data_IF_124486548846
#
_entry.id   IF_124486548846
#
_cell.length_a   1.000
_cell.length_b   1.000
_cell.length_c   1.000
_cell.angle_alpha   90.00
_cell.angle_beta   90.00
_cell.angle_gamma   90.00
#
_symmetry.space_group_name_H-M   'P 1'
#
loop_
_entity.id
_entity.type
_entity.pdbx_description
1 polymer ?
#
# COMPACT_ATOMS: atom_id res chain seq x y z
N UNK A 1 20.14 7.25 49.64
CA UNK A 1 20.06 8.48 47.80
C UNK A 1 19.10 7.43 47.24
N UNK A 2 18.23 8.02 46.95
CA UNK A 2 17.41 7.19 46.09
C UNK A 2 17.95 6.78 44.64
N UNK A 3 17.89 5.17 44.76
CA UNK A 3 18.55 4.56 42.78
C UNK A 3 18.02 5.27 41.91
N UNK A 4 18.55 5.50 40.90
CA UNK A 4 18.03 5.89 39.61
C UNK A 4 17.82 4.88 39.11
N UNK A 5 16.46 4.82 38.75
CA UNK A 5 15.99 3.72 37.94
C UNK A 5 16.19 4.01 36.50
N UNK A 6 17.16 3.12 36.08
CA UNK A 6 17.74 3.10 34.46
C UNK A 6 16.42 3.05 33.99
N UNK A 7 16.24 4.03 32.75
CA UNK A 7 15.21 3.37 31.84
C UNK A 7 15.09 2.43 31.05
N UNK A 8 13.60 1.55 31.37
CA UNK A 8 13.61 0.57 30.70
C UNK A 8 13.59 0.95 28.66
N UNK A 9 14.89 0.06 28.18
CA UNK A 9 14.80 -0.09 26.90
C UNK A 9 13.78 -0.81 26.27
N UNK A 10 13.33 0.31 25.71
CA UNK A 10 11.69 0.14 24.99
C UNK A 10 12.02 -0.66 24.01
N UNK A 11 12.12 -2.09 23.38
CA UNK A 11 12.39 -2.39 21.87
C UNK A 11 11.66 -2.08 21.16
N UNK A 12 11.90 -1.49 20.05
CA UNK A 12 11.24 -0.65 19.08
C UNK A 12 10.49 -2.18 19.03
N UNK A 13 8.88 -2.16 18.47
CA UNK A 13 8.05 -3.21 18.18
C UNK A 13 8.12 -3.13 16.55
N UNK A 14 8.29 -4.40 16.54
CA UNK A 14 8.07 -5.03 14.45
C UNK A 14 7.17 -5.37 14.28
N UNK A 15 6.55 -4.90 12.94
CA UNK A 15 5.32 -5.74 12.46
C UNK A 15 5.56 -7.19 12.66
N UNK A 16 4.02 -7.66 13.17
CA UNK A 16 4.51 -9.29 12.78
C UNK A 16 3.95 -10.22 11.11
N UNK A 17 4.11 -11.11 10.98
CA UNK A 17 3.88 -11.45 10.10
C UNK A 17 2.77 -11.58 9.35
N UNK A 18 1.91 -12.15 9.98
CA UNK A 18 0.22 -12.04 9.89
C UNK A 18 0.04 -10.49 9.50
N UNK A 19 0.72 -9.18 10.91
CA UNK A 19 0.59 -8.08 9.98
C UNK A 19 1.07 -7.60 8.78
N UNK A 20 2.11 -8.36 8.64
CA UNK A 20 2.47 -7.76 7.05
C UNK A 20 2.02 -8.66 5.82
N UNK A 21 1.61 -10.42 5.71
CA UNK A 21 0.66 -10.60 5.16
C UNK A 21 -0.43 -9.62 4.77
N UNK A 22 -0.69 -8.96 5.86
CA UNK A 22 -2.58 -8.19 5.86
C UNK A 22 -2.13 -6.89 5.19
N UNK A 23 -1.35 -6.13 5.00
CA UNK A 23 -0.87 -5.14 4.75
C UNK A 23 -0.56 -5.28 3.12
N UNK A 24 -0.31 -6.08 2.39
CA UNK A 24 0.49 -6.27 1.24
C UNK A 24 -0.76 -7.38 0.49
N UNK A 25 -1.82 -8.01 1.13
CA UNK A 25 -2.96 -9.15 0.79
C UNK A 25 -3.86 -8.64 -0.44
N UNK A 26 -4.38 -7.34 -0.55
CA UNK A 26 -5.05 -6.62 -1.76
C UNK A 26 -3.81 -6.40 -2.84
N UNK A 27 -3.41 -5.77 -2.51
CA UNK A 27 -1.72 -5.86 -3.90
C UNK A 27 -1.45 -7.67 -4.31
N UNK A 28 -1.36 -8.09 -3.76
CA UNK A 28 -0.83 -9.09 -3.98
C UNK A 28 -1.99 -9.91 -4.62
N UNK A 29 -3.10 -9.74 -4.16
CA UNK A 29 -4.32 -10.44 -4.75
C UNK A 29 -4.77 -9.71 -6.65
N UNK A 30 -4.75 -8.72 -7.06
CA UNK A 30 -4.46 -7.73 -7.99
C UNK A 30 -3.20 -8.29 -8.55
N UNK A 31 -2.00 -8.49 -8.08
CA UNK A 31 -1.67 -8.59 -9.53
C UNK A 31 -1.43 -10.59 -9.51
N UNK A 32 -2.13 -11.27 -8.58
CA UNK A 32 -2.33 -12.61 -9.01
C UNK A 32 -3.21 -12.97 -9.82
N UNK A 33 -4.69 -11.94 -9.85
CA UNK A 33 -5.34 -12.23 -10.96
C UNK A 33 -5.04 -12.05 -12.22
N UNK A 34 -3.77 -10.62 -12.28
CA UNK A 34 -3.33 -10.41 -13.59
C UNK A 34 -2.45 -11.41 -14.29
N UNK A 35 -1.78 -12.02 -13.02
CA UNK A 35 -0.47 -13.10 -13.60
C UNK A 35 -1.33 -14.29 -14.12
N UNK A 36 -2.70 -14.57 -13.18
CA UNK A 36 -3.14 -15.90 -13.86
C UNK A 36 -4.05 -15.69 -14.90
N UNK A 37 -5.24 -14.87 -14.65
CA UNK A 37 -6.30 -14.83 -15.14
C UNK A 37 -6.25 -13.87 -16.60
N UNK A 38 -5.13 -12.90 -16.82
CA UNK A 38 -4.88 -11.90 -17.24
C UNK A 38 -5.48 -10.79 -17.61
N UNK A 39 -6.52 -10.41 -16.42
CA UNK A 39 -8.02 -9.95 -16.30
C UNK A 39 -8.17 -9.36 -14.65
N UNK A 40 -8.77 -8.10 -14.04
CA UNK A 40 -9.40 -8.05 -13.18
C UNK A 40 -10.55 -8.46 -13.20
N UNK A 41 -11.42 -8.22 -12.06
CA UNK A 41 -12.83 -7.84 -11.78
C UNK A 41 -13.48 -6.69 -11.91
N UNK A 42 -14.61 -6.56 -12.25
CA UNK A 42 -15.02 -5.31 -12.83
C UNK A 42 -16.72 -5.50 -12.71
N UNK A 43 -17.35 -4.19 -12.44
CA UNK A 43 -18.72 -3.80 -11.21
C UNK A 43 -19.46 -4.08 -13.12
N UNK A 44 -21.12 -3.44 -12.89
CA UNK A 44 -22.03 -3.63 -14.15
C UNK A 44 -21.44 -2.47 -15.34
N UNK A 45 -20.68 -1.38 -14.91
CA UNK A 45 -20.49 -1.26 -15.54
C UNK A 45 -18.94 -0.12 -15.94
N UNK A 46 -18.41 -1.94 -16.14
CA UNK A 46 -16.90 -1.61 -16.59
C UNK A 46 -16.14 -1.70 -15.18
N UNK A 47 -16.17 -0.91 -14.47
CA UNK A 47 -14.96 -0.04 -13.23
C UNK A 47 -14.28 -1.24 -12.48
N UNK A 48 -12.82 -1.27 -12.56
CA UNK A 48 -12.35 -2.62 -12.02
C UNK A 48 -12.62 -2.47 -10.35
N UNK A 49 -13.12 -3.85 -9.33
CA UNK A 49 -13.44 -3.76 -8.33
C UNK A 49 -12.17 -4.63 -7.98
N UNK A 50 -12.34 -4.93 -6.67
CA UNK A 50 -11.92 -6.06 -5.98
C UNK A 50 -12.82 -6.02 -4.53
N UNK A 51 -12.55 -7.25 -4.11
CA UNK A 51 -13.40 -7.99 -2.69
C UNK A 51 -12.32 -7.81 -1.23
N UNK A 52 -12.14 -6.76 -0.63
CA UNK A 52 -10.88 -6.50 0.49
C UNK A 52 -11.44 -7.79 1.59
N UNK A 53 -10.28 -7.96 2.74
CA UNK A 53 -10.44 -8.89 3.98
C UNK A 53 -11.61 -8.85 4.78
N UNK A 54 -12.22 -7.55 5.07
CA UNK A 54 -13.70 -7.06 5.44
C UNK A 54 -14.91 -8.09 4.70
N UNK A 55 -14.28 -8.09 3.49
CA UNK A 55 -15.11 -8.78 2.48
C UNK A 55 -16.41 -7.76 2.01
N UNK A 56 -15.40 -6.73 2.18
CA UNK A 56 -16.73 -5.86 1.11
C UNK A 56 -15.61 -5.48 0.29
N UNK A 57 -16.84 -4.87 -1.11
CA UNK A 57 -16.15 -4.32 -2.47
C UNK A 57 -15.63 -2.72 -2.37
N UNK A 58 -14.75 -2.89 -3.25
CA UNK A 58 -13.58 -1.58 -3.47
C UNK A 58 -13.40 -1.44 -4.66
N UNK A 59 -13.35 -0.14 -5.08
CA UNK A 59 -12.83 0.35 -6.55
C UNK A 59 -11.14 0.01 -6.84
N UNK A 60 -11.09 -0.62 -7.50
CA UNK A 60 -9.23 -0.55 -7.20
C UNK A 60 -8.51 0.16 -7.34
N UNK A 61 -9.05 1.43 -8.39
CA UNK A 61 -8.41 2.65 -8.63
C UNK A 61 -8.34 3.59 -7.38
N UNK A 62 -9.44 3.54 -6.79
CA UNK A 62 -9.32 4.72 -5.31
C UNK A 62 -8.93 4.20 -4.31
N UNK A 63 -9.00 2.87 -4.00
CA UNK A 63 -8.32 1.69 -2.70
C UNK A 63 -6.77 2.06 -2.90
N UNK A 64 -6.14 1.45 -4.39
CA UNK A 64 -4.68 1.47 -4.41
C UNK A 64 -4.04 2.93 -4.35
N UNK A 65 -5.02 3.97 -4.29
CA UNK A 65 -4.52 5.44 -4.49
C UNK A 65 -4.00 5.84 -3.13
N UNK A 66 -4.80 5.04 -2.05
CA UNK A 66 -4.59 5.40 -0.76
C UNK A 66 -3.32 4.60 -0.38
N UNK A 67 -3.20 3.76 -0.15
CA UNK A 67 -2.49 1.97 -0.26
C UNK A 67 -0.68 3.04 -1.03
N UNK A 68 -0.71 3.60 -2.06
CA UNK A 68 0.33 4.27 -2.96
C UNK A 68 0.78 5.63 -2.22
N UNK A 69 -0.26 6.13 -1.66
CA UNK A 69 -0.05 7.43 -0.71
C UNK A 69 0.45 7.50 0.61
N UNK A 70 0.61 6.20 0.73
CA UNK A 70 1.35 5.89 2.03
C UNK A 70 2.87 5.75 1.76
N UNK A 71 3.53 5.00 0.59
CA UNK A 71 4.61 4.60 -0.28
C UNK A 71 5.32 5.56 -0.50
N UNK A 72 4.13 7.20 -0.80
CA UNK A 72 5.03 8.22 -1.27
C UNK A 72 5.10 9.01 0.20
N UNK A 73 4.56 8.90 1.28
CA UNK A 73 4.67 9.58 2.56
C UNK A 73 5.79 9.18 2.88
N UNK A 74 6.24 7.95 2.95
CA UNK A 74 7.13 6.86 3.43
C UNK A 74 8.69 7.30 2.81
N UNK A 75 8.52 7.72 1.33
CA UNK A 75 9.47 7.80 0.25
C UNK A 75 9.97 9.35 0.87
N UNK A 76 9.10 10.44 0.95
CA UNK A 76 9.74 11.50 1.48
C UNK A 76 9.81 11.48 3.11
N UNK A 77 9.59 10.59 4.01
CA UNK A 77 10.03 10.51 5.38
C UNK A 77 11.52 9.94 5.54
N UNK A 78 11.90 9.00 4.24
CA UNK A 78 13.54 8.44 3.66
C UNK A 78 14.59 9.42 3.48
N UNK A 79 13.52 10.20 2.99
CA UNK A 79 14.49 11.41 1.58
C UNK A 79 15.34 9.91 0.89
N UNK A 80 14.78 8.96 0.46
CA UNK A 80 15.70 8.12 -0.49
C UNK A 80 14.09 7.77 -1.36
N UNK A 81 14.56 7.49 -2.85
CA UNK A 81 13.67 6.73 -3.67
C UNK A 81 12.96 5.70 -3.08
N UNK A 82 11.96 5.09 -3.56
CA UNK A 82 11.41 3.87 -3.30
C UNK A 82 10.92 3.82 -4.54
N UNK A 83 10.53 2.19 -4.81
CA UNK A 83 9.80 1.30 -6.12
C UNK A 83 8.53 1.35 -6.06
N UNK A 84 8.06 2.77 -6.44
CA UNK A 84 6.27 3.04 -6.37
C UNK A 84 5.88 3.14 -7.81
N UNK A 85 7.05 3.83 -8.74
CA UNK A 85 6.68 3.71 -10.47
C UNK A 85 5.62 2.42 -10.86
N UNK A 86 6.46 1.10 -10.98
CA UNK A 86 5.43 0.19 -11.28
C UNK A 86 4.24 -0.03 -10.57
N UNK A 87 3.99 0.19 -9.55
CA UNK A 87 2.65 -0.09 -8.77
C UNK A 87 1.51 1.13 -9.66
N UNK A 88 2.20 2.54 -9.64
CA UNK A 88 1.32 3.51 -10.21
C UNK A 88 1.06 2.77 -11.54
N UNK A 89 1.90 2.66 -12.37
CA UNK A 89 1.76 2.46 -13.81
C UNK A 89 0.70 1.66 -13.87
N UNK A 90 0.92 0.50 -12.94
CA UNK A 90 -0.20 -0.79 -13.02
C UNK A 90 -1.50 -0.59 -12.66
N UNK A 91 -1.76 0.21 -11.91
CA UNK A 91 -2.80 1.03 -10.79
C UNK A 91 -3.61 1.90 -12.18
N UNK A 92 -2.89 2.55 -12.72
CA UNK A 92 -3.60 3.56 -14.15
C UNK A 92 -3.76 2.38 -14.99
N UNK A 93 -3.54 1.72 -15.72
CA UNK A 93 -3.85 0.91 -16.78
C UNK A 93 -4.39 -0.15 -16.05
N UNK A 94 -5.05 -0.75 -15.29
CA UNK A 94 -6.25 -1.01 -14.45
C UNK A 94 -7.43 -0.04 -14.72
N UNK A 95 -7.17 0.95 -14.48
CA UNK A 95 -8.69 1.80 -13.86
C UNK A 95 -9.36 2.68 -15.39
N UNK A 96 -7.55 2.26 -16.28
CA UNK A 96 -7.87 2.77 -17.92
C UNK A 96 -8.94 2.04 -18.48
N UNK A 97 -8.56 0.58 -18.30
CA UNK A 97 -8.90 -0.49 -18.86
C UNK A 97 -7.76 -0.64 -20.06
N UNK A 98 -6.74 -0.58 -19.65
CA UNK A 98 -5.58 -0.42 -20.74
C UNK A 98 -5.03 -1.63 -20.97
N UNK A 99 -4.36 -2.09 -22.26
CA UNK A 99 -3.76 -3.47 -21.81
C UNK A 99 -2.48 -3.39 -21.47
N UNK A 100 -2.90 -4.68 -20.25
CA UNK A 100 -1.40 -4.71 -19.14
C UNK A 100 -0.58 -5.81 -20.02
N UNK A 101 0.81 -5.61 -20.27
CA UNK A 101 1.85 -6.66 -20.61
C UNK A 101 2.25 -7.45 -19.27
N UNK A 102 3.04 -8.58 -19.53
CA UNK A 102 3.79 -9.37 -18.51
C UNK A 102 5.00 -8.98 -17.89
N UNK A 103 5.56 -8.14 -18.41
CA UNK A 103 6.44 -7.63 -18.54
C UNK A 103 6.31 -6.67 -17.26
N UNK A 104 5.18 -5.80 -16.93
CA UNK A 104 4.58 -4.28 -16.24
C UNK A 104 4.19 -4.72 -15.19
N UNK A 105 2.98 -6.49 -15.04
CA UNK A 105 3.02 -7.54 -14.27
C UNK A 105 4.14 -7.68 -13.31
N UNK A 106 4.68 -8.30 -13.96
CA UNK A 106 6.60 -8.54 -13.69
C UNK A 106 7.43 -7.52 -12.82
N UNK A 107 7.48 -6.19 -13.19
CA UNK A 107 7.73 -5.57 -12.50
C UNK A 107 6.91 -4.48 -11.42
N UNK A 108 5.60 -4.71 -11.30
CA UNK A 108 4.76 -4.45 -10.02
C UNK A 108 5.13 -5.69 -8.92
N UNK A 109 5.42 -6.62 -9.61
CA UNK A 109 5.50 -7.85 -8.61
C UNK A 109 6.80 -7.75 -7.80
N UNK A 110 8.06 -7.53 -8.28
CA UNK A 110 9.40 -6.91 -8.07
C UNK A 110 9.47 -5.67 -7.04
N UNK A 111 8.50 -4.62 -7.91
CA UNK A 111 8.14 -3.34 -6.79
C UNK A 111 7.51 -3.92 -5.77
N UNK A 112 6.46 -4.80 -5.42
CA UNK A 112 5.63 -4.95 -3.65
C UNK A 112 6.92 -6.25 -3.17
N UNK A 113 7.81 -6.67 -3.62
CA UNK A 113 8.57 -7.82 -2.94
C UNK A 113 9.63 -6.81 -2.16
N UNK A 114 9.88 -5.77 -2.91
CA UNK A 114 10.63 -4.97 -2.72
C UNK A 114 10.36 -3.80 -1.33
N UNK A 115 9.36 -3.50 -1.63
CA UNK A 115 8.24 -2.28 -0.50
C UNK A 115 8.00 -3.51 0.58
N UNK A 116 7.80 -4.75 0.86
CA UNK A 116 7.26 -5.32 1.44
C UNK A 116 8.93 -5.64 2.83
N UNK A 117 9.81 -6.23 1.87
CA UNK A 117 11.03 -6.67 2.49
C UNK A 117 11.54 -4.66 3.44
N UNK A 118 11.07 -3.58 2.74
CA UNK A 118 11.26 -2.32 3.96
C UNK A 118 10.33 -2.54 4.68
N UNK A 119 8.96 -2.65 4.31
CA UNK A 119 8.10 -2.55 5.90
C UNK A 119 8.34 -3.76 7.11
N UNK A 120 9.12 -4.67 6.49
CA UNK A 120 9.03 -5.59 7.78
C UNK A 120 10.65 -5.40 8.23
N UNK A 121 11.38 -4.14 8.25
CA UNK A 121 12.56 -3.43 8.83
C UNK A 121 12.14 -2.44 9.28
N UNK A 122 10.62 -2.00 9.32
CA UNK A 122 10.33 -0.62 9.55
C UNK A 122 9.65 -0.66 11.45
N UNK A 123 9.41 0.05 12.52
CA UNK A 123 8.91 0.09 13.43
C UNK A 123 6.95 0.14 13.53
N UNK A 124 6.61 -0.57 14.54
CA UNK A 124 5.06 -0.47 14.43
C UNK A 124 4.63 1.07 14.23
N UNK A 125 5.35 2.05 15.36
CA UNK A 125 5.36 3.02 15.97
C UNK A 125 5.01 4.18 14.05
N UNK A 126 6.33 3.79 13.54
CA UNK A 126 6.75 4.51 12.22
C UNK A 126 5.21 4.15 11.36
N UNK A 127 5.16 2.89 11.22
CA UNK A 127 3.92 2.09 10.26
C UNK A 127 2.93 3.24 10.54
N UNK A 128 2.20 3.51 12.08
CA UNK A 128 0.83 3.91 12.01
C UNK A 128 1.15 5.62 11.94
N UNK A 129 2.39 6.24 11.96
CA UNK A 129 2.98 7.80 11.83
C UNK A 129 2.54 7.92 10.89
N UNK A 130 3.53 6.86 9.75
CA UNK A 130 3.52 7.54 8.29
C UNK A 130 1.64 7.06 7.76
N UNK A 131 0.64 6.05 8.58
CA UNK A 131 -0.10 5.87 7.84
C UNK A 131 -1.27 6.59 7.89
N UNK A 132 -1.49 7.75 9.58
CA UNK A 132 -1.78 8.48 10.04
C UNK A 132 -1.66 9.89 9.45
N UNK A 133 -0.50 10.17 8.95
CA UNK A 133 -0.30 11.51 7.66
C UNK A 133 -0.87 10.95 6.60
N UNK A 134 -0.46 10.09 6.24
CA UNK A 134 -1.40 9.68 4.73
C UNK A 134 -2.57 9.66 5.11
N UNK A 135 -3.94 10.00 6.08
CA UNK A 135 -4.67 9.67 6.01
C UNK A 135 -5.55 11.27 6.27
N UNK A 136 -4.46 11.97 7.17
CA UNK A 136 -4.60 13.42 7.27
C UNK A 136 -4.40 14.08 5.85
N UNK A 137 -3.44 13.25 4.75
CA UNK A 137 -3.51 13.97 3.27
C UNK A 137 -4.76 13.75 2.95
N UNK A 138 -5.42 12.68 2.67
CA UNK A 138 -6.41 12.35 2.15
C UNK A 138 -7.69 13.18 2.16
N UNK A 139 -8.24 13.61 4.00
CA UNK A 139 -9.02 14.09 4.42
C UNK A 139 -8.82 15.45 3.83
N UNK A 140 -6.96 16.03 3.91
CA UNK A 140 -7.45 17.54 3.53
C UNK A 140 -7.45 18.06 2.00
N UNK A 141 -7.48 16.59 1.38
CA UNK A 141 -7.54 16.93 0.11
C UNK A 141 -9.63 16.43 -0.20
N UNK A 142 -9.59 15.92 0.15
CA UNK A 142 -11.73 16.06 0.57
C UNK A 142 -12.22 16.92 0.66
N UNK A 143 -11.96 17.86 1.94
CA UNK A 143 -12.21 19.48 2.29
C UNK A 143 -11.86 20.24 1.03
N UNK A 144 -10.83 20.50 0.15
CA UNK A 144 -10.36 21.31 -0.84
C UNK A 144 -11.47 21.02 -1.76
N UNK A 145 -11.82 20.11 -2.58
CA UNK A 145 -12.53 19.41 -3.10
C UNK A 145 -14.00 19.78 -3.22
N UNK A 146 -14.43 19.92 -1.84
CA UNK A 146 -15.85 20.13 -1.13
C UNK A 146 -15.59 21.50 -1.07
N UNK A 147 -15.11 22.75 -1.05
CA UNK A 147 -14.95 23.61 -0.84
C UNK A 147 -15.19 24.51 -2.04
#
# INVERSE_FOLDING_TARGET
>A
MPGKCKPRRQYARKPTLVGVHQAFAEVDELIGMLETEGATLADQDGQPVFRAGDGRWYYTGEAFDGWIDFWRVAQRRFLRPLPIAPLEALVARVRDGGSITEDEVTAARSAVEQLRSIYRSMTVDLIIDLRDTTLIGIELEKQKEAA
#
